data_IF_118267723938
#
_entry.id   IF_118267723938
#
_cell.length_a   1.000
_cell.length_b   1.000
_cell.length_c   1.000
_cell.angle_alpha   90.00
_cell.angle_beta   90.00
_cell.angle_gamma   90.00
#
_symmetry.space_group_name_H-M   'P 1'
#
loop_
_entity.id
_entity.type
_entity.pdbx_description
1 polymer ?
#
# COMPACT_ATOMS: atom_id res chain seq x y z
N UNK A 1 31.97 -34.41 -26.45
CA UNK A 1 30.42 -34.12 -26.48
C UNK A 1 29.57 -34.76 -25.22
N UNK A 2 30.28 -35.22 -23.99
CA UNK A 2 29.58 -34.93 -22.92
C UNK A 2 29.93 -34.44 -21.61
N UNK A 3 30.78 -33.82 -21.85
CA UNK A 3 30.77 -32.16 -21.11
C UNK A 3 30.01 -31.01 -21.29
N UNK A 4 29.25 -31.15 -21.93
CA UNK A 4 28.23 -29.91 -22.36
C UNK A 4 27.12 -30.02 -21.86
N UNK A 5 26.34 -31.18 -21.42
CA UNK A 5 25.21 -32.16 -20.52
C UNK A 5 25.65 -31.66 -18.70
N UNK A 6 26.50 -31.90 -18.61
CA UNK A 6 26.67 -31.09 -16.95
C UNK A 6 26.96 -29.72 -17.12
N UNK A 7 27.33 -29.16 -17.84
CA UNK A 7 27.23 -27.58 -17.60
C UNK A 7 25.37 -26.90 -17.07
N UNK A 8 24.77 -27.59 -18.52
CA UNK A 8 23.37 -26.96 -18.52
C UNK A 8 22.92 -27.17 -17.00
N UNK A 9 22.70 -28.29 -16.68
CA UNK A 9 22.59 -28.75 -15.30
C UNK A 9 22.96 -28.45 -14.11
N UNK A 10 23.46 -27.75 -13.83
CA UNK A 10 24.13 -26.81 -12.62
C UNK A 10 23.72 -25.27 -13.08
N UNK A 11 23.67 -24.90 -14.27
CA UNK A 11 23.23 -23.50 -14.53
C UNK A 11 21.43 -23.41 -14.39
N UNK A 12 20.36 -25.01 -14.27
CA UNK A 12 19.25 -24.90 -14.07
C UNK A 12 19.57 -24.65 -12.78
N UNK A 13 19.90 -25.57 -11.70
CA UNK A 13 20.11 -25.36 -10.32
C UNK A 13 19.99 -24.23 -9.45
N UNK A 14 21.00 -23.10 -10.59
CA UNK A 14 21.42 -21.98 -9.45
C UNK A 14 20.34 -20.80 -10.26
N UNK A 15 19.17 -20.96 -11.01
CA UNK A 15 18.02 -19.87 -10.72
C UNK A 15 17.33 -20.77 -10.08
N UNK A 16 16.59 -21.45 -9.58
CA UNK A 16 15.63 -22.16 -8.78
C UNK A 16 16.09 -21.80 -7.97
N UNK A 17 16.86 -21.51 -6.86
CA UNK A 17 17.90 -21.04 -5.56
C UNK A 17 17.56 -19.21 -4.95
N UNK A 18 17.54 -18.56 -6.64
CA UNK A 18 17.00 -17.40 -6.14
C UNK A 18 15.95 -16.58 -6.49
N UNK A 19 14.74 -17.65 -6.47
CA UNK A 19 13.49 -17.07 -6.24
C UNK A 19 13.01 -17.38 -5.17
N UNK A 20 13.85 -17.64 -4.04
CA UNK A 20 13.15 -17.42 -2.44
C UNK A 20 12.70 -15.89 -2.14
N UNK A 21 11.62 -15.69 -2.51
CA UNK A 21 11.47 -14.34 -1.70
C UNK A 21 10.26 -14.78 -0.80
N UNK A 22 11.08 -14.21 0.61
CA UNK A 22 10.19 -14.88 1.61
C UNK A 22 9.16 -13.93 2.14
N UNK A 23 7.62 -14.85 1.18
CA UNK A 23 6.46 -14.58 1.73
C UNK A 23 6.19 -14.77 3.00
N UNK A 24 6.34 -13.79 3.79
CA UNK A 24 6.60 -14.08 5.59
C UNK A 24 5.40 -13.51 5.79
N UNK A 25 4.60 -14.95 6.04
CA UNK A 25 3.01 -15.22 6.91
C UNK A 25 3.87 -16.12 8.42
N UNK A 26 3.64 -14.81 9.26
CA UNK A 26 3.71 -15.41 10.95
C UNK A 26 2.56 -15.91 10.97
N UNK A 27 2.41 -17.12 11.19
CA UNK A 27 1.55 -18.24 12.32
C UNK A 27 2.08 -18.06 13.50
N UNK A 28 1.68 -16.76 13.68
CA UNK A 28 1.77 -16.42 15.21
C UNK A 28 0.52 -16.12 15.86
N UNK A 29 0.54 -16.27 17.41
CA UNK A 29 -0.52 -15.78 18.39
C UNK A 29 -0.94 -15.02 18.16
N UNK A 30 -2.30 -14.57 17.63
CA UNK A 30 -3.00 -13.20 17.15
C UNK A 30 -3.09 -12.63 18.59
N UNK A 31 -2.28 -11.43 18.16
CA UNK A 31 -1.59 -10.33 19.17
C UNK A 31 -3.17 -9.44 19.43
N UNK A 32 -2.32 -9.15 20.30
CA UNK A 32 -3.20 -7.95 21.08
C UNK A 32 -3.62 -6.97 20.06
N UNK A 33 -5.13 -6.46 19.78
CA UNK A 33 -5.28 -5.66 19.01
C UNK A 33 -5.15 -4.02 19.51
N UNK A 34 -4.53 -4.16 20.67
CA UNK A 34 -4.05 -2.58 21.32
C UNK A 34 -2.74 -2.71 21.14
N UNK A 35 -2.02 -3.49 20.72
CA UNK A 35 -0.29 -3.30 19.91
C UNK A 35 0.04 -3.62 18.84
N UNK A 36 -1.20 -3.54 17.90
CA UNK A 36 -0.68 -3.40 16.59
C UNK A 36 -1.51 -2.12 16.21
N UNK A 37 -1.20 -1.64 15.09
CA UNK A 37 -2.16 -0.66 14.08
C UNK A 37 -2.64 -1.13 12.75
N UNK A 38 -3.83 -1.45 12.29
CA UNK A 38 -4.59 -1.81 11.12
C UNK A 38 -4.73 -0.91 10.05
N UNK A 39 -3.96 -0.62 8.94
CA UNK A 39 -4.48 0.13 7.55
C UNK A 39 -5.54 -0.38 6.84
N UNK A 40 -6.63 0.25 5.95
CA UNK A 40 -7.52 -0.70 5.38
C UNK A 40 -7.68 0.61 4.04
N UNK A 41 -8.68 0.30 3.54
CA UNK A 41 -9.15 1.09 2.34
C UNK A 41 -10.49 1.31 2.92
N UNK A 42 -11.75 1.77 2.64
CA UNK A 42 -12.82 2.10 3.01
C UNK A 42 -13.45 1.88 2.13
N UNK A 43 -13.89 0.66 1.93
CA UNK A 43 -15.18 0.67 0.89
C UNK A 43 -16.08 0.89 1.06
N UNK A 44 -16.83 1.51 0.17
CA UNK A 44 -18.10 1.88 0.11
C UNK A 44 -18.67 1.47 -0.88
N UNK A 45 -20.04 0.73 -0.97
CA UNK A 45 -20.39 -0.14 -1.96
C UNK A 45 -20.99 0.45 -2.60
N UNK A 46 -21.34 1.55 -3.63
CA UNK A 46 -22.25 1.92 -4.26
C UNK A 46 -22.31 0.99 -5.74
N UNK A 47 -23.83 0.39 -5.75
CA UNK A 47 -24.36 0.21 -6.99
C UNK A 47 -23.82 -1.19 -7.42
N UNK A 48 -22.97 -2.00 -6.33
CA UNK A 48 -22.61 -3.49 -6.56
C UNK A 48 -21.32 -2.97 -7.76
N UNK A 49 -20.65 -2.63 -7.65
CA UNK A 49 -19.11 -2.23 -8.16
C UNK A 49 -18.48 -1.61 -7.11
N UNK A 50 -17.28 -2.46 -6.52
CA UNK A 50 -16.15 -1.82 -5.60
C UNK A 50 -15.58 -1.01 -6.29
N UNK A 51 -15.81 0.49 -5.82
CA UNK A 51 -14.69 1.67 -6.38
C UNK A 51 -13.78 1.43 -6.05
N UNK A 52 -12.80 1.42 -6.91
CA UNK A 52 -11.21 1.51 -6.94
C UNK A 52 -10.80 2.46 -6.26
N UNK A 53 -9.95 2.77 -4.97
CA UNK A 53 -9.77 4.14 -4.31
C UNK A 53 -8.77 4.58 -5.22
N UNK A 54 -8.47 3.65 -6.64
CA UNK A 54 -6.97 4.82 -6.89
C UNK A 54 -5.89 4.97 -6.47
N UNK A 55 -5.54 4.71 -4.78
CA UNK A 55 -5.02 4.92 -4.29
C UNK A 55 -4.36 3.59 -3.48
N UNK A 56 -3.06 3.21 -3.67
CA UNK A 56 -2.32 2.13 -2.68
C UNK A 56 -1.96 2.21 -1.81
N UNK A 57 -1.22 1.42 -1.06
CA UNK A 57 -0.07 1.50 0.46
C UNK A 57 1.16 0.62 -0.39
N UNK A 58 1.84 1.71 -0.54
CA UNK A 58 3.54 1.23 -1.45
C UNK A 58 4.58 1.13 -0.26
N UNK A 59 4.34 1.75 1.03
CA UNK A 59 5.86 1.02 1.32
C UNK A 59 5.24 1.74 3.26
N UNK A 60 6.01 0.76 4.02
CA UNK A 60 5.78 1.28 5.41
C UNK A 60 7.28 1.55 5.86
N UNK A 61 7.74 2.63 6.50
CA UNK A 61 9.38 2.76 6.91
C UNK A 61 10.46 2.75 5.57
N UNK A 62 9.66 3.07 4.38
CA UNK A 62 10.65 3.31 3.06
C UNK A 62 10.72 1.53 3.05
N UNK A 63 10.02 0.26 3.28
CA UNK A 63 10.44 -1.02 3.01
C UNK A 63 9.19 -0.92 1.89
N UNK A 64 9.14 -1.40 0.68
CA UNK A 64 8.07 -1.61 -0.47
C UNK A 64 7.08 -2.92 -0.06
N UNK A 65 6.33 -3.21 0.03
CA UNK A 65 5.09 -4.00 0.17
C UNK A 65 5.29 -4.56 -0.84
N UNK A 66 5.54 -6.36 -0.94
CA UNK A 66 5.25 -6.98 -2.12
C UNK A 66 4.06 -7.49 -2.79
N UNK A 67 2.91 -6.87 -2.10
CA UNK A 67 1.46 -7.39 -2.98
C UNK A 67 1.23 -6.28 -2.14
N UNK A 68 -0.37 -5.92 -2.98
CA UNK A 68 -0.99 -5.13 -3.42
C UNK A 68 -2.39 -5.33 -2.33
N UNK A 69 -2.05 -5.00 -1.07
CA UNK A 69 -2.88 -5.45 0.15
C UNK A 69 -3.87 -4.72 0.18
N UNK A 70 -5.03 -5.23 0.57
CA UNK A 70 -6.23 -4.51 0.70
C UNK A 70 -5.71 -4.34 2.21
N UNK A 71 -5.38 -4.35 3.13
CA UNK A 71 -5.24 -4.09 4.79
C UNK A 71 -3.62 -4.39 5.27
N UNK A 72 -3.13 -3.74 5.91
CA UNK A 72 -1.70 -3.80 6.79
C UNK A 72 -1.96 -4.03 7.83
N UNK A 73 -1.36 -4.31 8.42
CA UNK A 73 -1.30 -5.06 9.91
C UNK A 73 0.02 -4.48 10.18
N UNK A 74 0.66 -3.40 11.31
CA UNK A 74 1.85 -2.62 11.24
C UNK A 74 1.80 -3.13 13.17
N UNK A 75 2.92 -3.63 13.42
CA UNK A 75 3.65 -3.73 14.48
C UNK A 75 3.78 -2.55 15.44
N UNK A 76 3.85 -3.53 16.50
CA UNK A 76 4.72 -2.40 17.90
C UNK A 76 4.58 -1.03 17.38
N UNK A 77 4.27 0.18 17.57
CA UNK A 77 5.30 1.11 17.39
C UNK A 77 4.91 2.30 16.84
N UNK A 78 5.36 3.23 16.16
CA UNK A 78 4.75 3.92 15.00
C UNK A 78 5.49 3.67 13.91
N UNK A 79 4.73 3.84 12.81
CA UNK A 79 5.41 3.51 11.58
C UNK A 79 4.82 4.65 10.36
N UNK A 80 5.59 5.33 9.20
CA UNK A 80 5.48 6.14 8.24
C UNK A 80 4.96 5.40 7.50
N UNK A 81 3.58 5.10 6.75
CA UNK A 81 2.84 4.99 5.82
C UNK A 81 3.09 5.96 4.44
N UNK A 82 3.69 5.25 3.00
CA UNK A 82 3.42 6.10 2.00
C UNK A 82 2.60 5.11 1.17
N UNK A 83 1.03 6.16 1.01
CA UNK A 83 0.38 5.96 0.05
C UNK A 83 0.69 6.51 -1.21
N UNK A 84 0.37 5.57 -2.14
CA UNK A 84 1.00 5.97 -4.07
C UNK A 84 -0.68 5.73 -4.67
N UNK A 85 -0.86 7.21 -5.57
CA UNK A 85 -1.67 6.84 -6.64
C UNK A 85 -1.39 6.02 -7.58
N UNK A 86 -2.21 4.85 -7.85
CA UNK A 86 -2.38 4.12 -9.32
C UNK A 86 -1.56 3.93 -10.22
N UNK A 87 -1.88 5.42 -10.65
CA UNK A 87 -1.79 6.42 -11.91
C UNK A 87 -0.40 7.30 -12.09
N UNK A 88 -0.27 7.50 -10.85
CA UNK A 88 1.19 8.61 -10.67
C UNK A 88 2.46 8.08 -10.07
N UNK A 89 3.41 7.66 -11.02
CA UNK A 89 4.29 7.20 -10.41
C UNK A 89 5.29 7.95 -9.42
N UNK A 90 5.27 9.03 -8.47
CA UNK A 90 6.26 9.58 -7.95
C UNK A 90 5.40 10.49 -6.44
N UNK A 91 3.94 11.07 -6.57
CA UNK A 91 3.27 11.16 -5.65
C UNK A 91 2.72 10.61 -4.27
N UNK A 92 3.10 10.88 -3.16
CA UNK A 92 2.98 10.28 -1.69
C UNK A 92 1.94 10.68 -1.18
N UNK A 93 1.05 10.30 -0.65
CA UNK A 93 0.37 10.88 0.68
C UNK A 93 0.95 10.18 1.81
N UNK A 94 1.41 10.59 2.69
CA UNK A 94 2.53 10.15 3.45
C UNK A 94 1.91 10.61 5.20
N UNK A 95 2.01 9.45 6.04
CA UNK A 95 1.40 9.80 7.50
C UNK A 95 1.98 8.88 8.63
N UNK A 96 1.80 8.97 9.64
CA UNK A 96 2.52 8.14 10.55
C UNK A 96 1.36 7.51 11.42
N UNK A 97 1.18 5.93 11.54
CA UNK A 97 0.44 5.58 12.65
C UNK A 97 0.91 5.40 13.76
N UNK A 98 -0.01 5.15 14.82
CA UNK A 98 0.32 4.15 16.22
C UNK A 98 -0.25 3.18 16.50
N UNK A 99 0.63 2.35 17.32
CA UNK A 99 -0.21 1.19 17.73
C UNK A 99 -0.89 1.02 18.55
N UNK A 100 -2.00 0.76 18.27
CA UNK A 100 -3.77 0.43 19.02
C UNK A 100 -4.77 1.64 18.29
N UNK A 101 -4.07 1.72 17.30
CA UNK A 101 -5.39 2.81 16.10
C UNK A 101 -5.55 1.80 15.04
N UNK A 102 -7.03 2.22 14.63
CA UNK A 102 -6.98 1.82 13.42
C UNK A 102 -7.68 2.91 12.16
N UNK A 103 -6.70 2.44 10.79
CA UNK A 103 -6.94 3.40 10.15
C UNK A 103 -8.08 3.12 8.88
N UNK A 104 -8.78 4.10 7.78
CA UNK A 104 -9.40 3.87 7.45
C UNK A 104 -9.44 4.67 5.78
N UNK A 105 -8.74 4.03 4.80
CA UNK A 105 -8.69 5.40 3.64
C UNK A 105 -9.77 5.58 3.07
N UNK A 106 -10.04 6.90 2.86
CA UNK A 106 -11.54 6.94 2.13
C UNK A 106 -11.23 8.26 1.04
N UNK A 107 -12.42 7.87 0.00
CA UNK A 107 -12.52 8.94 -1.29
C UNK A 107 -13.84 9.70 -1.40
N UNK A 108 -13.81 10.69 -1.98
CA UNK A 108 -14.33 11.21 -2.39
C UNK A 108 -14.48 11.50 -3.98
N UNK A 109 -15.16 11.50 -4.92
CA UNK A 109 -15.41 11.58 -6.16
C UNK A 109 -16.90 13.06 -6.17
N UNK A 110 -16.12 14.36 -6.46
CA UNK A 110 -17.25 15.48 -6.55
C UNK A 110 -17.41 15.68 -7.79
N UNK A 111 -18.62 16.22 -8.03
CA UNK A 111 -19.05 16.55 -9.71
C UNK A 111 -18.36 17.16 -10.28
N UNK A 112 -16.70 17.85 -10.21
CA UNK A 112 -16.57 18.48 -10.73
C UNK A 112 -14.77 18.26 -11.14
N UNK A 113 -14.27 18.52 -12.16
CA UNK A 113 -12.98 17.71 -12.69
C UNK A 113 -12.02 17.74 -11.95
N UNK A 114 -12.05 18.96 -10.69
CA UNK A 114 -11.00 19.12 -9.53
C UNK A 114 -11.30 18.74 -7.88
N UNK A 115 -12.03 17.65 -7.60
CA UNK A 115 -12.85 17.59 -6.19
C UNK A 115 -12.53 15.66 -5.90
N UNK A 116 -11.63 14.85 -6.69
CA UNK A 116 -10.97 13.95 -6.17
C UNK A 116 -10.13 13.92 -4.83
N UNK A 117 -11.17 13.36 -3.62
CA UNK A 117 -10.26 13.94 -2.33
C UNK A 117 -10.29 12.35 -1.77
N UNK A 118 -9.00 12.39 -1.68
CA UNK A 118 -8.50 11.05 -0.73
C UNK A 118 -8.06 11.90 1.00
N UNK A 119 -8.38 10.87 2.13
CA UNK A 119 -8.31 11.35 3.53
C UNK A 119 -8.23 9.96 4.35
N UNK A 120 -7.54 10.05 5.41
CA UNK A 120 -7.54 8.68 6.35
C UNK A 120 -8.35 9.83 7.59
N UNK A 121 -9.02 8.43 7.99
CA UNK A 121 -9.27 8.93 9.29
C UNK A 121 -9.04 7.61 10.06
N UNK A 122 -8.34 7.80 11.31
CA UNK A 122 -8.34 7.23 12.54
C UNK A 122 -10.06 6.73 13.30
N UNK A 123 -10.09 5.43 13.43
CA UNK A 123 -10.95 4.55 13.36
C UNK A 123 -11.48 5.41 15.20
N UNK A 124 -10.29 5.05 15.81
CA UNK A 124 -10.29 4.80 17.08
C UNK A 124 -10.37 6.45 17.69
N UNK A 125 -10.11 7.41 16.91
CA UNK A 125 -10.58 8.96 17.12
C UNK A 125 -11.66 9.76 16.49
N UNK A 126 -11.88 8.78 15.59
CA UNK A 126 -12.68 9.54 14.43
C UNK A 126 -12.68 10.98 14.16
N UNK A 127 -10.95 11.10 13.97
CA UNK A 127 -10.34 11.98 13.46
C UNK A 127 -9.77 12.08 11.77
N UNK A 128 -9.58 13.01 10.75
CA UNK A 128 -8.63 13.36 9.72
C UNK A 128 -7.50 13.47 9.88
N UNK A 129 -6.73 12.30 10.07
CA UNK A 129 -4.78 12.59 10.21
C UNK A 129 -4.31 13.02 8.99
N UNK A 130 -4.91 12.86 7.94
CA UNK A 130 -4.34 13.71 6.98
C UNK A 130 -5.11 13.22 5.60
N UNK A 131 -5.36 14.66 4.80
CA UNK A 131 -6.09 14.39 3.64
C UNK A 131 -5.40 15.29 2.38
N UNK A 132 -5.27 14.99 0.94
CA UNK A 132 -5.04 15.30 -0.16
C UNK A 132 -6.03 15.57 -0.99
N UNK A 133 -6.65 16.56 -1.92
CA UNK A 133 -7.48 16.90 -3.08
C UNK A 133 -6.67 16.66 -4.38
N UNK A 134 -7.35 16.47 -5.35
CA UNK A 134 -6.47 16.62 -6.81
C UNK A 134 -7.75 16.88 -8.03
N UNK A 135 -6.66 17.31 -8.89
CA UNK A 135 -7.93 16.84 -10.30
C UNK A 135 -7.59 16.15 -10.86
N UNK A 136 -8.69 15.34 -11.92
CA UNK A 136 -8.79 13.89 -12.52
C UNK A 136 -7.96 14.38 -13.67
N UNK A 137 -7.40 15.51 -14.02
CA UNK A 137 -6.49 16.03 -15.02
C UNK A 137 -5.46 16.69 -15.47
N UNK A 138 -4.71 17.04 -14.38
CA UNK A 138 -3.71 17.00 -14.26
C UNK A 138 -2.42 16.74 -15.74
N UNK A 139 -1.91 17.54 -16.75
CA UNK A 139 -1.18 17.01 -17.42
C UNK A 139 0.54 16.18 -17.24
N UNK A 140 0.48 15.15 -16.52
CA UNK A 140 1.76 14.73 -16.60
C UNK A 140 2.42 15.39 -17.57
N UNK A 141 3.53 16.10 -16.49
CA UNK A 141 4.21 16.79 -17.13
C UNK A 141 4.52 18.32 -16.77
N UNK A 142 5.04 19.08 -16.25
CA UNK A 142 5.53 20.36 -16.40
C UNK A 142 7.05 20.21 -15.78
N UNK A 143 8.43 20.38 -16.22
CA UNK A 143 9.41 20.00 -15.37
C UNK A 143 9.47 21.39 -14.62
N UNK A 144 9.88 21.37 -13.38
CA UNK A 144 10.20 22.95 -12.82
C UNK A 144 11.17 23.08 -13.27
N UNK A 145 11.46 24.53 -13.80
CA UNK A 145 12.81 24.91 -13.94
C UNK A 145 14.02 25.29 -12.96
#
# INVERSE_FOLDING_TARGET
MRDILGLISISVLLVVLSACGTMQSYEGVERIKTETSILKPGFTVIGGFLPDLGIRIDSVDGKKLSFEDDKVELLPGSHTVFLKWKTADEEYLTFVTQAGHNYTIRRSDGWQQCDIRWWIVDDTTDEIVTEVTKCSNSPKNSPVN
#
